data_IF_971654888831
#
_entry.id   IF_971654888831
#
_cell.length_a   1.000
_cell.length_b   1.000
_cell.length_c   1.000
_cell.angle_alpha   90.00
_cell.angle_beta   90.00
_cell.angle_gamma   90.00
#
_symmetry.space_group_name_H-M   'P 1'
#
loop_
_entity.id
_entity.type
_entity.pdbx_description
1 polymer ?
#
# COMPACT_ATOMS: atom_id res chain seq x y z
N UNK A 1 43.43 17.21 24.92
CA UNK A 1 42.61 17.93 23.56
C UNK A 1 41.60 16.58 23.20
N UNK A 2 41.56 15.14 23.46
CA UNK A 2 41.07 14.14 23.11
C UNK A 2 39.24 14.06 23.89
N UNK A 3 39.36 14.52 25.01
CA UNK A 3 37.95 14.36 25.95
C UNK A 3 36.95 14.89 24.89
N UNK A 4 37.06 16.67 24.38
CA UNK A 4 36.05 17.07 23.85
C UNK A 4 35.61 16.56 22.35
N UNK A 5 36.14 16.19 21.84
CA UNK A 5 35.76 15.11 20.42
C UNK A 5 35.07 13.95 20.81
N UNK A 6 34.81 12.91 21.83
CA UNK A 6 34.56 11.98 21.94
C UNK A 6 32.69 11.93 22.81
N UNK A 7 32.99 13.19 23.70
CA UNK A 7 31.46 13.93 23.78
C UNK A 7 30.87 14.21 22.76
N UNK A 8 31.35 14.86 21.77
CA UNK A 8 30.61 15.51 20.73
C UNK A 8 30.08 14.19 19.85
N UNK A 9 30.77 13.45 19.66
CA UNK A 9 30.49 12.02 18.62
C UNK A 9 29.27 11.69 19.29
N UNK A 10 29.50 11.08 20.93
CA UNK A 10 28.34 10.52 21.80
C UNK A 10 26.91 11.34 20.94
N UNK A 11 26.75 12.46 21.48
CA UNK A 11 25.78 13.23 21.42
C UNK A 11 24.68 13.73 19.80
N UNK A 12 26.32 13.42 19.25
CA UNK A 12 25.72 13.42 17.32
C UNK A 12 25.24 12.01 17.26
N UNK A 13 25.19 11.02 17.58
CA UNK A 13 25.11 9.80 17.82
C UNK A 13 23.76 9.15 18.54
N UNK A 14 23.20 9.65 19.26
CA UNK A 14 22.08 9.74 20.41
C UNK A 14 21.14 10.95 19.70
N UNK A 15 21.53 11.54 19.27
CA UNK A 15 20.52 12.88 18.29
C UNK A 15 20.18 11.91 17.09
N UNK A 16 20.77 11.18 16.03
CA UNK A 16 20.45 10.89 14.94
C UNK A 16 19.83 9.97 15.13
N UNK A 17 20.28 8.58 16.31
CA UNK A 17 18.94 7.64 16.85
C UNK A 17 17.82 8.46 17.23
N UNK A 18 17.45 9.41 17.74
CA UNK A 18 16.48 10.17 18.19
C UNK A 18 15.67 10.34 16.42
N UNK A 19 16.27 11.08 16.09
CA UNK A 19 15.66 11.65 14.93
C UNK A 19 14.87 10.00 13.65
N UNK A 20 15.69 8.90 13.70
CA UNK A 20 15.20 8.09 13.15
C UNK A 20 14.36 7.55 14.01
N UNK A 21 14.21 7.38 14.96
CA UNK A 21 13.10 6.50 16.14
C UNK A 21 12.23 7.27 15.80
N UNK A 22 12.05 9.04 15.82
CA UNK A 22 10.76 9.83 15.61
C UNK A 22 10.45 9.44 13.67
N UNK A 23 11.36 9.29 13.26
CA UNK A 23 10.80 8.78 11.52
C UNK A 23 9.74 7.95 11.92
N UNK A 24 10.59 6.53 12.56
CA UNK A 24 10.19 5.28 12.35
C UNK A 24 8.47 5.08 13.41
N UNK A 25 8.23 6.27 14.31
CA UNK A 25 7.21 6.28 14.83
C UNK A 25 6.43 6.95 13.67
N UNK A 26 6.35 8.10 13.14
CA UNK A 26 5.87 8.71 12.64
C UNK A 26 5.57 7.99 11.36
N UNK A 27 5.81 7.15 10.97
CA UNK A 27 5.83 6.15 9.33
C UNK A 27 4.74 5.15 10.33
N UNK A 28 4.74 4.84 11.68
CA UNK A 28 3.91 4.10 11.90
C UNK A 28 2.89 4.62 12.10
N UNK A 29 2.44 5.66 12.69
CA UNK A 29 1.42 6.46 12.43
C UNK A 29 0.26 6.69 11.47
N UNK A 30 1.44 7.13 10.34
CA UNK A 30 0.49 7.56 8.83
C UNK A 30 0.10 6.24 8.49
N UNK A 31 1.01 4.64 8.79
CA UNK A 31 0.08 3.43 8.22
C UNK A 31 -0.63 3.30 9.07
N UNK A 32 -1.23 2.95 10.15
CA UNK A 32 -2.10 3.02 11.57
C UNK A 32 -3.83 4.20 10.81
N UNK A 33 -3.31 5.18 10.37
CA UNK A 33 -4.40 5.82 9.99
C UNK A 33 -4.76 5.92 8.69
N UNK A 34 -3.97 5.46 8.09
CA UNK A 34 -4.33 4.80 6.48
C UNK A 34 -5.27 3.38 6.89
N UNK A 35 -4.79 2.59 7.63
CA UNK A 35 -5.80 1.25 7.97
C UNK A 35 -6.95 1.88 8.42
N UNK A 36 -7.12 2.84 9.18
CA UNK A 36 -8.43 3.43 10.16
C UNK A 36 -9.51 3.77 9.11
N UNK A 37 -8.82 4.51 8.13
CA UNK A 37 -9.40 4.86 6.95
C UNK A 37 -9.89 4.11 5.80
N UNK A 38 -8.99 2.90 5.54
CA UNK A 38 -9.62 1.92 4.62
C UNK A 38 -10.48 1.41 5.49
N UNK A 39 -10.72 0.31 6.38
CA UNK A 39 -11.67 0.21 6.97
C UNK A 39 -12.72 0.92 7.66
N UNK A 40 -12.88 2.22 7.61
CA UNK A 40 -14.15 3.25 7.51
C UNK A 40 -14.66 3.28 5.66
N UNK A 41 -14.20 3.35 5.48
CA UNK A 41 -14.84 3.02 3.71
C UNK A 41 -14.73 1.55 2.90
N UNK A 42 -14.45 0.72 4.13
CA UNK A 42 -15.42 -0.76 3.47
C UNK A 42 -16.52 -0.36 4.60
N UNK A 43 -16.46 0.10 5.72
CA UNK A 43 -18.21 -0.22 6.71
C UNK A 43 -18.63 0.92 6.18
N UNK A 44 -18.54 1.73 5.17
CA UNK A 44 -19.60 2.31 4.34
C UNK A 44 -20.00 2.07 3.12
N UNK A 45 -19.06 1.23 2.52
CA UNK A 45 -19.80 0.82 1.19
C UNK A 45 -19.27 1.76 0.57
N UNK A 46 -18.38 2.33 0.73
CA UNK A 46 -17.84 3.48 -0.34
C UNK A 46 -17.50 2.73 -1.85
N UNK A 47 -17.09 3.66 -2.89
CA UNK A 47 -16.26 2.81 -3.92
C UNK A 47 -15.05 2.34 -3.57
N UNK A 48 -14.02 2.81 -3.06
CA UNK A 48 -12.91 2.84 -2.60
C UNK A 48 -12.81 1.45 -2.03
N UNK A 49 -13.94 1.54 -0.57
CA UNK A 49 -14.19 0.36 0.31
C UNK A 49 -14.44 -1.14 -0.21
N UNK A 50 -15.43 -0.51 -1.38
CA UNK A 50 -15.74 -1.86 -2.16
C UNK A 50 -14.92 -2.53 -2.96
N UNK A 51 -13.98 -1.64 -3.41
CA UNK A 51 -13.01 -2.03 -4.12
C UNK A 51 -11.68 -3.20 -3.23
N UNK A 52 -11.03 -2.59 -2.31
CA UNK A 52 -10.12 -2.73 -1.25
C UNK A 52 -11.26 -4.00 -0.73
N UNK A 53 -11.99 -4.36 -0.89
CA UNK A 53 -13.11 -5.68 -0.23
C UNK A 53 -13.11 -6.56 -1.45
N UNK A 54 -13.11 -6.56 -2.65
CA UNK A 54 -12.67 -7.24 -3.63
C UNK A 54 -10.70 -7.77 -4.08
N UNK A 55 -10.56 -6.96 -3.65
CA UNK A 55 -8.77 -7.19 -3.70
C UNK A 55 -7.93 -8.02 -2.67
N UNK A 56 -8.98 -7.89 -1.37
CA UNK A 56 -8.41 -8.63 -0.10
C UNK A 56 -9.63 -9.71 -0.47
N UNK A 57 -10.40 -9.77 -1.34
CA UNK A 57 -11.17 -11.23 -1.62
C UNK A 57 -10.41 -11.85 -2.84
N UNK A 58 -9.89 -11.52 -3.85
CA UNK A 58 -8.96 -12.28 -4.54
C UNK A 58 -7.74 -12.57 -3.89
N UNK A 59 -7.26 -11.54 -2.65
CA UNK A 59 -6.05 -11.88 -2.10
C UNK A 59 -6.03 -13.07 -1.68
N UNK A 60 -6.95 -13.60 -0.95
CA UNK A 60 -7.08 -14.35 0.09
C UNK A 60 -7.30 -15.73 -0.90
N UNK A 61 -7.96 -15.25 -2.41
CA UNK A 61 -8.00 -16.96 -3.11
C UNK A 61 -7.24 -17.54 -3.95
N UNK A 62 -6.12 -16.01 -4.17
CA UNK A 62 -5.07 -16.61 -5.44
C UNK A 62 -4.05 -15.78 -5.04
N UNK A 63 -3.52 -15.96 -3.89
CA UNK A 63 -1.99 -15.28 -3.45
C UNK A 63 -0.96 -16.39 -4.10
N UNK A 64 -0.37 -15.44 -4.81
CA UNK A 64 1.21 -16.44 -5.14
C UNK A 64 2.08 -15.56 -4.23
N UNK A 65 2.82 -16.57 -4.10
CA UNK A 65 4.63 -15.87 -3.32
C UNK A 65 5.18 -16.19 -4.70
N UNK A 66 6.19 -14.71 -4.74
CA UNK A 66 7.46 -14.20 -5.37
C UNK A 66 8.19 -13.89 -4.33
N UNK A 67 9.35 -15.36 -4.11
CA UNK A 67 9.96 -14.58 -3.19
C UNK A 67 9.86 -14.53 -1.71
N UNK A 68 9.76 -13.03 -1.23
CA UNK A 68 9.22 -12.37 -0.45
C UNK A 68 8.45 -11.22 -0.53
N UNK A 69 7.74 -11.09 -1.81
CA UNK A 69 6.85 -10.70 -2.54
C UNK A 69 5.82 -11.45 -2.54
N UNK A 70 4.77 -10.90 -2.26
CA UNK A 70 3.26 -11.20 -2.73
C UNK A 70 2.43 -10.89 -3.62
N UNK A 71 2.09 -11.55 -4.43
CA UNK A 71 1.59 -10.92 -5.78
C UNK A 71 0.17 -11.54 -6.39
N UNK A 72 -0.74 -10.82 -6.43
CA UNK A 72 -2.43 -11.52 -6.84
C UNK A 72 -1.70 -11.48 -8.40
N UNK A 73 -2.13 -12.75 -8.92
CA UNK A 73 -1.71 -13.45 -10.39
C UNK A 73 -3.12 -14.00 -10.82
N UNK A 74 -3.80 -13.22 -10.78
CA UNK A 74 -5.40 -12.88 -11.18
C UNK A 74 -5.11 -12.02 -12.92
N UNK A 75 -5.67 -13.45 -13.78
CA UNK A 75 -6.26 -12.46 -14.96
C UNK A 75 -7.57 -12.02 -15.20
N UNK A 76 -7.87 -10.88 -14.57
CA UNK A 76 -9.12 -10.10 -14.18
C UNK A 76 -9.06 -8.93 -14.87
N UNK A 77 -9.97 -8.73 -16.21
CA UNK A 77 -10.26 -7.86 -16.86
C UNK A 77 -10.53 -6.22 -15.87
N UNK A 78 -10.26 -5.06 -16.11
CA UNK A 78 -10.53 -3.90 -15.30
C UNK A 78 -12.47 -3.76 -15.27
N UNK A 79 -13.15 -4.03 -16.27
CA UNK A 79 -14.60 -4.06 -16.06
C UNK A 79 -15.01 -5.22 -15.64
N UNK A 80 -14.30 -6.40 -15.39
CA UNK A 80 -14.78 -7.62 -14.41
C UNK A 80 -15.01 -7.02 -12.93
N UNK A 81 -13.59 -6.90 -12.95
CA UNK A 81 -12.94 -6.37 -11.50
C UNK A 81 -14.03 -5.16 -10.91
N UNK A 82 -14.72 -3.86 -11.79
CA UNK A 82 -15.92 -2.65 -11.35
C UNK A 82 -16.71 -3.86 -11.21
N UNK A 83 -17.89 -4.29 -11.72
CA UNK A 83 -18.58 -5.55 -11.52
C UNK A 83 -18.95 -5.82 -10.90
N UNK A 84 -17.40 -6.84 -10.36
CA UNK A 84 -17.66 -7.65 -8.57
C UNK A 84 -17.64 -6.66 -7.61
N UNK A 85 -16.78 -5.43 -7.88
CA UNK A 85 -16.98 -4.24 -6.96
C UNK A 85 -18.56 -3.79 -6.73
N UNK A 86 -19.44 -4.00 -7.99
CA UNK A 86 -20.55 -3.20 -7.98
C UNK A 86 -20.68 -1.57 -7.96
N UNK A 87 -19.49 -1.30 -8.82
CA UNK A 87 -19.10 0.12 -9.07
C UNK A 87 -19.17 0.46 -10.25
N UNK A 88 -18.58 1.31 -11.09
CA UNK A 88 -18.07 2.04 -11.81
C UNK A 88 -16.90 2.09 -12.01
N UNK A 89 -16.27 1.87 -13.72
CA UNK A 89 -15.38 1.55 -14.53
C UNK A 89 -14.21 3.05 -13.94
N UNK A 90 -15.11 3.73 -13.82
CA UNK A 90 -14.35 5.45 -13.43
C UNK A 90 -13.61 5.11 -11.67
N UNK A 91 -14.86 5.01 -11.35
CA UNK A 91 -14.58 4.95 -9.66
C UNK A 91 -13.94 3.61 -9.13
N UNK A 92 -13.96 2.58 -9.70
CA UNK A 92 -12.35 1.61 -9.37
C UNK A 92 -11.10 1.93 -9.78
N UNK A 93 -11.45 2.86 -11.16
CA UNK A 93 -9.89 3.47 -11.74
C UNK A 93 -9.36 4.42 -10.51
N UNK A 94 -10.06 5.58 -10.09
CA UNK A 94 -9.80 6.37 -9.13
C UNK A 94 -9.34 5.53 -7.82
N UNK A 95 -10.12 4.54 -7.20
CA UNK A 95 -9.85 3.82 -6.35
C UNK A 95 -8.56 2.86 -5.89
N UNK A 96 -8.62 2.54 -7.92
CA UNK A 96 -6.83 2.08 -7.81
C UNK A 96 -5.70 2.54 -7.81
N UNK A 97 -6.17 3.75 -7.98
CA UNK A 97 -5.03 5.20 -8.68
C UNK A 97 -4.54 5.48 -6.70
N UNK A 98 -6.06 5.71 -6.47
CA UNK A 98 -5.35 5.79 -5.00
C UNK A 98 -4.50 5.17 -3.93
N UNK A 99 -4.92 3.89 -3.94
CA UNK A 99 -4.13 2.85 -3.59
C UNK A 99 -2.81 2.46 -4.30
N UNK A 100 -2.51 2.76 -5.03
CA UNK A 100 -0.96 2.85 -5.54
C UNK A 100 -0.24 4.19 -5.30
N UNK A 101 -0.66 5.20 -4.96
CA UNK A 101 -0.75 6.34 -4.41
C UNK A 101 -0.08 6.35 -2.94
N UNK A 102 -1.08 5.61 -1.98
CA UNK A 102 -0.60 5.49 -1.04
C UNK A 102 0.84 4.20 -0.48
N UNK A 103 0.88 3.55 -1.50
CA UNK A 103 2.14 2.55 -1.92
C UNK A 103 1.28 1.08 -1.37
N UNK A 104 0.22 0.90 -1.54
CA UNK A 104 -0.63 0.08 -0.89
C UNK A 104 -0.48 -1.17 -2.07
N UNK A 105 -0.82 -0.90 -3.45
CA UNK A 105 -0.66 -2.05 -4.03
C UNK A 105 0.38 -1.21 -5.14
N UNK A 106 1.05 -2.74 -6.06
CA UNK A 106 1.24 -2.30 -7.47
C UNK A 106 0.27 -2.75 -8.55
N UNK A 107 0.41 -2.51 -10.10
CA UNK A 107 -0.37 -3.05 -11.11
C UNK A 107 0.00 -2.70 -12.12
N UNK A 108 0.39 -3.83 -12.79
CA UNK A 108 0.71 -3.42 -14.41
C UNK A 108 -0.41 -3.97 -15.41
N UNK A 109 -0.58 -3.12 -16.56
CA UNK A 109 -1.51 -4.23 -17.54
C UNK A 109 -0.46 -4.54 -18.56
N UNK A 110 -0.67 -6.13 -18.90
CA UNK A 110 -0.02 -6.55 -19.38
C UNK A 110 -0.91 -6.59 -21.21
N UNK A 111 -0.39 -5.43 -21.69
CA UNK A 111 -0.74 -5.09 -23.25
C UNK A 111 -0.74 -6.66 -24.08
N UNK A 112 -2.31 -7.28 -24.58
CA UNK A 112 -2.23 -8.34 -25.28
C UNK A 112 -1.44 -8.19 -26.74
N UNK A 113 -0.74 -7.19 -26.87
CA UNK A 113 0.24 -6.95 -28.24
C UNK A 113 1.49 -7.28 -28.18
N UNK A 114 1.60 -7.61 -27.40
CA UNK A 114 2.96 -8.35 -27.16
C UNK A 114 3.53 -10.28 -27.72
N UNK A 115 2.16 -10.48 -28.46
CA UNK A 115 2.14 -11.96 -28.81
C UNK A 115 1.77 -12.01 -30.39
N UNK A 116 1.95 -11.52 -31.34
CA UNK A 116 2.11 -11.48 -32.59
C UNK A 116 3.78 -12.00 -32.94
#
# INVERSE_FOLDING_TARGET
>A
MTKNYHKNCQAQWKSNEYETNQNLVQAMVNQIDLFVKLLYEIKTGSPLGKTVTVLLNIYSLEKVFYGREEAISVNISLSNLARFAEISLTELKESLDYLKQEGIIYYSFKNHADRS
#
